data_IF_515778439786
#
_entry.id   IF_515778439786
#
_cell.length_a   1.000
_cell.length_b   1.000
_cell.length_c   1.000
_cell.angle_alpha   90.00
_cell.angle_beta   90.00
_cell.angle_gamma   90.00
#
_symmetry.space_group_name_H-M   'P 1'
#
loop_
_entity.id
_entity.type
_entity.pdbx_description
1 polymer ?
#
# COMPACT_ATOMS: atom_id res chain seq x y z
N UNK A 1 8.23 12.44 7.17
CA UNK A 1 7.37 11.49 6.18
C UNK A 1 6.54 12.42 5.23
N UNK A 2 7.58 11.94 3.54
CA UNK A 2 6.44 12.95 2.30
C UNK A 2 5.17 12.47 2.40
N UNK A 3 4.74 10.87 2.90
CA UNK A 3 3.45 10.84 2.52
C UNK A 3 2.70 10.10 3.92
N UNK A 4 1.40 10.54 3.88
CA UNK A 4 0.76 9.32 5.11
C UNK A 4 0.37 8.31 4.58
N UNK A 5 -0.06 7.62 5.65
CA UNK A 5 -0.57 6.38 5.57
C UNK A 5 -1.84 6.12 4.45
N UNK A 6 -2.54 7.38 4.57
CA UNK A 6 -3.70 7.92 3.67
C UNK A 6 -3.33 7.80 2.16
N UNK A 7 -2.49 8.77 2.60
CA UNK A 7 -2.13 9.26 1.21
C UNK A 7 -1.32 7.65 -0.01
N UNK A 8 -0.92 7.06 0.68
CA UNK A 8 -0.36 5.83 0.06
C UNK A 8 -1.67 4.62 0.04
N UNK A 9 -2.58 4.68 0.77
CA UNK A 9 -3.70 3.98 0.23
C UNK A 9 -4.70 4.69 -0.78
N UNK A 10 -4.71 6.08 -1.26
CA UNK A 10 -5.15 6.11 -1.98
C UNK A 10 -4.46 5.88 -3.36
N UNK A 11 -3.11 5.98 -3.52
CA UNK A 11 -1.95 6.08 -4.34
C UNK A 11 -1.92 4.57 -4.77
N UNK A 12 -2.34 3.41 -4.14
CA UNK A 12 -2.61 2.10 -4.00
C UNK A 12 -3.68 1.68 -5.26
N UNK A 13 -5.22 2.32 -4.85
CA UNK A 13 -6.27 2.66 -5.52
C UNK A 13 -6.36 3.28 -7.16
N UNK A 14 -5.60 4.67 -7.34
CA UNK A 14 -5.18 5.05 -8.29
C UNK A 14 -4.27 4.35 -9.31
N UNK A 15 -3.59 3.29 -8.84
CA UNK A 15 -2.52 2.40 -10.09
C UNK A 15 -3.15 1.10 -9.55
N UNK A 16 -4.80 0.50 -9.54
CA UNK A 16 -5.12 -0.75 -9.22
C UNK A 16 -4.76 -1.72 -10.84
N UNK A 17 -4.94 -0.91 -11.65
CA UNK A 17 -4.95 -1.98 -12.97
C UNK A 17 -3.25 -2.15 -13.46
N UNK A 18 -2.53 -1.37 -12.77
CA UNK A 18 -0.58 -1.43 -12.79
C UNK A 18 0.05 -2.90 -12.24
N UNK A 19 -0.76 -2.14 -10.84
CA UNK A 19 -0.26 -3.32 -9.12
C UNK A 19 -1.26 -4.47 -9.81
N UNK A 20 -2.24 -4.91 -10.32
CA UNK A 20 -3.03 -6.32 -10.53
C UNK A 20 -2.08 -6.80 -11.73
N UNK A 21 -1.88 -6.08 -12.61
CA UNK A 21 -1.37 -6.40 -14.12
C UNK A 21 0.16 -7.00 -13.95
N UNK A 22 1.00 -6.81 -12.64
CA UNK A 22 2.51 -6.98 -12.43
C UNK A 22 1.99 -7.98 -11.28
N UNK A 23 0.93 -8.27 -10.99
CA UNK A 23 1.01 -9.78 -10.06
C UNK A 23 1.13 -8.72 -8.36
N UNK A 24 1.50 -7.99 -8.16
CA UNK A 24 1.28 -7.21 -6.66
C UNK A 24 0.02 -7.47 -6.09
N UNK A 25 -1.26 -7.68 -6.74
CA UNK A 25 -2.47 -8.35 -6.03
C UNK A 25 -2.85 -8.63 -6.92
N UNK A 26 -3.91 -9.76 -6.20
CA UNK A 26 -4.37 -10.84 -7.31
C UNK A 26 -6.01 -10.78 -8.14
N UNK A 27 -6.55 -9.63 -7.47
CA UNK A 27 -7.40 -9.04 -7.68
C UNK A 27 -8.03 -7.73 -7.27
N UNK A 28 -9.13 -6.82 -8.06
CA UNK A 28 -9.11 -6.05 -6.88
C UNK A 28 -9.74 -5.79 -5.94
N UNK A 29 -10.50 -6.58 -5.19
CA UNK A 29 -10.99 -6.61 -4.06
C UNK A 29 -9.99 -7.08 -3.16
N UNK A 30 -8.66 -7.75 -3.02
CA UNK A 30 -7.83 -7.57 -2.10
C UNK A 30 -7.05 -6.36 -1.91
N UNK A 31 -6.57 -5.77 -3.36
CA UNK A 31 -5.80 -3.85 -3.38
C UNK A 31 -6.91 -3.21 -2.57
N UNK A 32 -8.53 -2.88 -2.97
CA UNK A 32 -9.44 -2.58 -2.11
C UNK A 32 -9.28 -2.24 -0.91
N UNK A 33 -9.29 -3.73 -0.13
CA UNK A 33 -9.53 -4.12 1.12
C UNK A 33 -7.64 -3.59 1.91
N UNK A 34 -6.55 -3.86 1.08
CA UNK A 34 -5.48 -3.30 1.75
C UNK A 34 -5.23 -2.00 1.44
N UNK A 35 -5.61 -1.18 0.80
CA UNK A 35 -5.94 0.30 0.77
C UNK A 35 -6.54 1.22 1.79
N UNK A 36 -8.37 0.19 1.82
CA UNK A 36 -8.55 0.75 3.27
C UNK A 36 -8.45 0.32 4.22
N UNK A 37 -7.47 -0.68 4.31
CA UNK A 37 -6.57 -1.14 5.73
C UNK A 37 -5.80 0.24 6.11
N UNK A 38 -4.95 0.41 5.27
CA UNK A 38 -4.08 1.70 5.40
C UNK A 38 -4.49 2.75 5.63
N UNK A 39 -5.91 3.34 5.04
CA UNK A 39 -6.27 4.25 5.40
C UNK A 39 -7.18 4.44 6.83
N UNK A 40 -8.12 3.43 7.04
CA UNK A 40 -8.18 3.38 8.50
C UNK A 40 -7.18 3.32 9.41
N UNK A 41 -6.14 3.06 9.34
CA UNK A 41 -4.82 2.66 10.14
C UNK A 41 -4.17 4.13 10.29
N UNK A 42 -4.47 4.85 9.17
CA UNK A 42 -3.85 6.21 9.17
C UNK A 42 -4.63 7.43 10.28
N UNK A 43 -5.95 6.63 9.92
CA UNK A 43 -7.05 7.83 10.51
C UNK A 43 -7.18 7.50 12.39
N UNK A 44 -6.77 5.63 12.32
CA UNK A 44 -6.94 5.42 13.54
C UNK A 44 -5.50 4.89 14.29
N UNK A 45 -4.57 5.28 14.44
CA UNK A 45 -3.23 4.82 14.44
C UNK A 45 -2.72 3.74 15.90
N UNK A 46 -3.99 3.81 16.19
CA UNK A 46 -4.21 2.69 17.85
C UNK A 46 -4.60 1.32 17.51
N UNK A 47 -5.49 1.25 16.39
CA UNK A 47 -6.08 0.14 15.76
C UNK A 47 -4.86 -1.41 15.82
N UNK A 48 -4.82 -2.28 16.62
CA UNK A 48 -3.65 -3.09 16.79
C UNK A 48 -3.91 -4.50 15.93
N UNK A 49 -5.52 -4.69 15.54
CA UNK A 49 -5.73 -5.73 14.40
C UNK A 49 -5.18 -5.12 13.18
N UNK A 50 -5.61 -3.91 12.47
CA UNK A 50 -4.83 -3.30 11.08
C UNK A 50 -3.33 -3.03 11.27
N UNK A 51 -2.91 -2.81 12.21
CA UNK A 51 -1.58 -2.82 12.28
C UNK A 51 -1.50 -4.59 12.13
N UNK A 52 -1.70 -5.51 12.84
CA UNK A 52 -1.23 -6.65 12.65
C UNK A 52 -1.96 -7.23 11.44
N UNK A 53 -2.90 -7.21 10.66
CA UNK A 53 -3.25 -7.31 9.35
C UNK A 53 -2.34 -6.61 8.72
N UNK A 54 -1.98 -5.52 8.15
CA UNK A 54 -0.89 -5.28 7.39
C UNK A 54 0.62 -5.59 7.65
N UNK A 55 1.04 -5.84 8.96
CA UNK A 55 1.99 -6.20 9.33
C UNK A 55 2.35 -7.62 8.87
N UNK A 56 1.44 -8.55 8.64
CA UNK A 56 1.15 -9.96 8.39
C UNK A 56 1.42 -10.10 6.60
N UNK A 57 0.93 -8.80 5.97
CA UNK A 57 1.49 -8.62 4.65
C UNK A 57 2.81 -8.03 4.57
N UNK A 58 3.65 -7.41 5.85
CA UNK A 58 5.08 -7.40 5.96
C UNK A 58 5.82 -8.49 5.79
N UNK A 59 5.28 -9.47 6.03
CA UNK A 59 6.53 -11.05 5.76
C UNK A 59 6.14 -11.54 4.40
N UNK A 60 5.13 -11.30 3.94
CA UNK A 60 4.71 -11.71 2.12
C UNK A 60 5.67 -10.74 1.28
N UNK A 61 5.52 -9.10 1.69
CA UNK A 61 6.31 -8.10 0.81
C UNK A 61 6.81 -7.04 2.26
N UNK A 62 8.67 -7.49 1.62
CA UNK A 62 9.18 -6.52 3.07
C UNK A 62 8.95 -4.91 2.51
N UNK A 63 8.21 -4.36 3.46
CA UNK A 63 7.53 -3.05 3.20
C UNK A 63 8.49 -1.69 3.00
N UNK A 64 9.31 -2.04 3.57
CA UNK A 64 10.51 -0.82 3.79
C UNK A 64 11.07 -0.63 2.22
N UNK A 65 11.40 -1.95 1.79
CA UNK A 65 12.02 -2.15 0.48
C UNK A 65 11.12 -1.68 -0.34
N UNK A 66 10.02 -2.19 -0.54
CA UNK A 66 8.81 -2.09 -1.84
C UNK A 66 8.51 -0.32 -1.76
N UNK A 67 8.10 0.50 -0.13
CA UNK A 67 7.76 1.68 -0.23
C UNK A 67 8.70 2.97 -0.96
N UNK A 68 10.36 2.09 -0.72
CA UNK A 68 11.43 2.79 -1.55
C UNK A 68 11.55 2.66 -3.00
N UNK A 69 11.15 1.08 -3.32
CA UNK A 69 11.45 1.21 -5.05
C UNK A 69 9.28 1.55 -5.35
N UNK A 70 8.80 1.10 -4.65
CA UNK A 70 7.57 2.08 -5.10
C UNK A 70 7.52 3.57 -5.24
N UNK A 71 8.45 4.54 -4.33
CA UNK A 71 8.77 6.02 -4.17
C UNK A 71 9.67 6.07 -5.39
N UNK A 72 10.34 5.07 -5.64
CA UNK A 72 11.69 5.22 -6.61
C UNK A 72 11.24 5.34 -7.80
N UNK A 73 10.57 4.00 -8.00
CA UNK A 73 9.55 3.55 -9.44
C UNK A 73 8.57 4.62 -10.00
N UNK A 74 7.80 5.38 -8.78
CA UNK A 74 6.96 6.95 -8.93
C UNK A 74 7.82 7.86 -9.73
N UNK A 75 8.88 8.16 -9.19
CA UNK A 75 10.35 9.11 -9.37
C UNK A 75 10.48 8.94 -10.78
N UNK A 76 10.72 7.71 -11.27
CA UNK A 76 11.21 7.02 -12.51
C UNK A 76 10.13 7.66 -14.09
N UNK A 77 9.18 7.44 -13.04
CA UNK A 77 7.73 7.83 -14.54
C UNK A 77 7.47 8.72 -14.92
N UNK A 78 8.20 9.84 -14.00
CA UNK A 78 8.05 11.70 -13.79
C UNK A 78 9.25 12.37 -14.46
N UNK A 79 10.19 11.58 -15.33
CA UNK A 79 10.68 12.11 -16.87
C UNK A 79 10.24 12.17 -18.16
#
# INVERSE_FOLDING_TARGET
PEFSLVDMGRLILARQQALIGEGFFADVPALETFARAMEALGLEPHRKDLRFLLSLDEDILDDRIRCLEFTNWMRSIGH
#
